data_IF_923578691264
#
_entry.id   IF_923578691264
#
_cell.length_a   1.000
_cell.length_b   1.000
_cell.length_c   1.000
_cell.angle_alpha   90.00
_cell.angle_beta   90.00
_cell.angle_gamma   90.00
#
_symmetry.space_group_name_H-M   'P 1'
#
loop_
_entity.id
_entity.type
_entity.pdbx_description
1 polymer ?
#
# COMPACT_ATOMS: atom_id res chain seq x y z
N UNK A 1 -17.86 -6.60 -1.10
CA UNK A 1 -18.08 -7.62 -0.86
C UNK A 1 -16.99 -8.90 -0.65
N UNK A 2 -15.65 -7.91 -1.15
CA UNK A 2 -14.61 -9.18 -0.98
C UNK A 2 -13.78 -9.30 0.04
N UNK A 3 -13.73 -7.84 0.90
CA UNK A 3 -13.68 -8.12 2.37
C UNK A 3 -14.21 -9.10 3.52
N UNK A 4 -15.72 -8.63 3.04
CA UNK A 4 -16.94 -9.40 3.76
C UNK A 4 -17.15 -11.46 3.90
N UNK A 5 -16.11 -11.33 2.63
CA UNK A 5 -15.91 -12.45 2.36
C UNK A 5 -14.66 -13.80 2.03
N UNK A 6 -13.92 -12.71 3.25
CA UNK A 6 -12.49 -13.50 3.45
C UNK A 6 -12.38 -13.51 5.10
N UNK A 7 -11.18 -14.25 5.47
CA UNK A 7 -10.90 -14.76 6.67
C UNK A 7 -10.47 -13.62 7.54
N UNK A 8 -10.28 -12.32 6.84
CA UNK A 8 -10.65 -11.18 7.70
C UNK A 8 -11.45 -10.18 7.29
N UNK A 9 -13.16 -11.16 7.41
CA UNK A 9 -14.21 -10.61 7.27
C UNK A 9 -14.34 -9.59 8.30
N UNK A 10 -14.51 -10.25 9.75
CA UNK A 10 -14.36 -9.67 11.04
C UNK A 10 -13.70 -8.62 11.82
N UNK A 11 -12.12 -7.63 10.81
CA UNK A 11 -11.40 -7.24 11.19
C UNK A 11 -11.53 -5.83 10.24
N UNK A 12 -11.14 -4.88 10.79
CA UNK A 12 -10.81 -3.25 9.97
C UNK A 12 -11.04 -3.63 8.22
N UNK A 13 -11.31 -2.86 7.44
CA UNK A 13 -11.02 -2.49 6.05
C UNK A 13 -10.58 -0.80 6.01
N UNK A 14 -9.39 -0.41 6.10
CA UNK A 14 -8.80 0.99 6.13
C UNK A 14 -9.36 1.13 4.20
N UNK A 15 -9.34 2.37 4.16
CA UNK A 15 -9.17 3.45 2.50
C UNK A 15 -9.16 3.97 2.38
N UNK A 16 -7.50 3.93 1.36
CA UNK A 16 -7.32 5.36 0.79
C UNK A 16 -7.28 5.95 -0.26
N UNK A 17 -7.81 7.11 -0.22
CA UNK A 17 -7.65 7.36 -1.94
C UNK A 17 -6.16 8.14 -2.38
N UNK A 18 -5.51 7.59 -3.10
CA UNK A 18 -3.84 8.08 -3.55
C UNK A 18 -3.77 9.07 -4.62
N UNK A 19 -5.10 9.86 -4.91
CA UNK A 19 -5.41 10.88 -5.76
C UNK A 19 -5.56 12.09 -5.00
N UNK A 20 -6.33 12.06 -3.28
CA UNK A 20 -6.42 13.07 -3.08
C UNK A 20 -5.81 13.63 -1.43
N UNK A 21 -4.14 13.23 -1.56
CA UNK A 21 -3.23 13.63 -0.88
C UNK A 21 -2.07 14.12 -1.69
N UNK A 22 -1.78 15.31 -1.08
CA UNK A 22 0.03 15.64 -1.84
C UNK A 22 0.78 14.37 -1.55
N UNK A 23 1.59 13.87 -2.59
CA UNK A 23 2.74 13.61 -2.79
C UNK A 23 3.44 12.79 -1.20
N UNK A 24 3.73 13.56 -0.23
CA UNK A 24 4.50 13.60 0.50
C UNK A 24 3.56 13.53 1.99
N UNK A 25 2.49 14.23 1.98
CA UNK A 25 1.10 13.63 2.61
C UNK A 25 0.91 12.20 2.46
N UNK A 26 0.76 11.89 1.38
CA UNK A 26 0.58 10.12 1.21
C UNK A 26 1.93 9.44 1.18
N UNK A 27 2.44 9.40 1.26
CA UNK A 27 4.12 8.63 1.78
C UNK A 27 3.93 8.71 3.35
N UNK A 28 3.92 9.77 3.98
CA UNK A 28 3.68 10.08 5.61
C UNK A 28 2.06 9.16 6.09
N UNK A 29 1.05 9.27 5.73
CA UNK A 29 0.04 8.43 5.73
C UNK A 29 0.60 6.97 5.87
N UNK A 30 0.64 6.30 4.33
CA UNK A 30 0.79 5.17 3.97
C UNK A 30 2.24 3.99 4.69
N UNK A 31 3.13 5.23 5.00
CA UNK A 31 4.11 4.99 5.91
C UNK A 31 4.51 5.82 6.90
N UNK A 32 4.78 5.48 7.84
CA UNK A 32 4.99 5.84 9.52
C UNK A 32 6.14 6.79 8.41
N UNK A 33 6.16 8.06 9.75
CA UNK A 33 7.54 8.53 9.86
C UNK A 33 8.14 8.97 11.31
N UNK A 34 9.41 9.49 11.77
CA UNK A 34 10.07 9.67 12.54
C UNK A 34 9.61 11.51 12.77
N UNK A 35 9.72 11.71 14.16
CA UNK A 35 9.85 12.98 14.41
C UNK A 35 11.35 13.58 13.59
N UNK A 36 10.97 14.57 12.69
CA UNK A 36 12.26 14.76 12.08
C UNK A 36 12.72 14.25 10.67
N UNK A 37 11.53 13.85 10.04
CA UNK A 37 11.81 12.78 8.87
C UNK A 37 12.02 13.81 7.79
N UNK A 38 11.28 15.13 7.90
CA UNK A 38 11.00 16.08 6.72
C UNK A 38 10.41 17.32 7.57
N UNK A 39 10.56 18.50 6.99
CA UNK A 39 10.32 20.13 7.55
C UNK A 39 8.78 19.82 7.77
N UNK A 40 8.39 19.81 9.20
CA UNK A 40 6.94 19.57 9.47
C UNK A 40 6.53 18.48 10.28
N UNK A 41 7.26 17.58 10.54
CA UNK A 41 7.36 16.34 11.26
C UNK A 41 7.84 16.52 12.38
N UNK A 42 6.80 17.26 13.23
CA UNK A 42 6.92 17.83 14.47
C UNK A 42 6.70 16.66 16.00
N UNK A 43 6.15 15.59 15.44
CA UNK A 43 5.88 14.10 15.89
C UNK A 43 5.69 12.92 14.86
N UNK A 44 6.11 12.13 15.58
CA UNK A 44 6.31 10.72 14.97
C UNK A 44 4.48 10.06 14.67
N UNK A 45 4.19 9.50 14.19
CA UNK A 45 3.04 8.80 14.07
C UNK A 45 2.93 7.41 13.12
N UNK A 46 1.98 6.82 14.01
CA UNK A 46 1.89 5.13 13.01
C UNK A 46 1.17 5.21 11.58
N UNK A 47 1.36 4.77 10.62
CA UNK A 47 1.49 4.78 8.85
C UNK A 47 0.26 3.53 8.71
N UNK A 48 -0.27 3.92 7.84
CA UNK A 48 -1.70 2.73 7.69
C UNK A 48 -1.37 1.75 7.54
N UNK A 49 -0.32 1.16 6.85
CA UNK A 49 0.29 -0.46 7.05
C UNK A 49 0.48 -0.96 8.49
N UNK A 50 1.19 -0.09 9.17
CA UNK A 50 1.26 -0.55 11.12
C UNK A 50 -0.39 -0.89 11.44
N UNK A 51 -1.00 0.30 11.22
CA UNK A 51 -2.48 0.19 11.54
C UNK A 51 -3.65 -0.88 11.10
N UNK A 52 -2.93 -1.40 9.77
CA UNK A 52 -3.87 -2.46 8.90
C UNK A 52 -3.29 -3.59 9.42
N UNK A 53 -2.18 -3.98 10.09
CA UNK A 53 -1.07 -4.81 10.62
C UNK A 53 -2.28 -6.43 10.65
N UNK A 54 -2.48 -7.32 10.03
CA UNK A 54 -3.13 -8.45 10.18
C UNK A 54 -4.76 -7.87 9.55
N UNK A 55 -4.86 -6.81 8.91
CA UNK A 55 -6.30 -6.03 8.45
C UNK A 55 -6.43 -6.22 6.92
N UNK A 56 -6.85 -5.23 6.71
CA UNK A 56 -7.17 -5.43 4.68
C UNK A 56 -6.94 -3.74 4.73
N UNK A 57 -6.08 -3.00 3.50
CA UNK A 57 -6.02 -1.79 3.15
C UNK A 57 -6.58 -1.69 1.51
N UNK A 58 -7.22 -1.02 1.62
CA UNK A 58 -7.64 -0.43 -0.05
C UNK A 58 -6.81 0.74 -0.34
N UNK A 59 -6.57 0.74 -2.22
CA UNK A 59 -5.69 1.43 -2.21
C UNK A 59 -6.56 1.60 -3.70
N UNK A 60 -7.40 2.98 -3.39
CA UNK A 60 -7.81 3.29 -4.68
C UNK A 60 -6.95 4.39 -5.66
N UNK A 61 -6.98 4.86 -6.91
CA UNK A 61 -5.92 5.13 -7.59
C UNK A 61 -4.58 4.99 -7.82
N UNK A 62 -4.51 3.95 -7.52
CA UNK A 62 -2.76 3.35 -6.88
C UNK A 62 -1.78 3.42 -8.12
N UNK A 63 -2.82 4.15 -9.12
CA UNK A 63 -1.69 4.86 -10.55
C UNK A 63 -1.36 6.12 -10.39
N UNK A 64 -1.42 6.58 -9.73
CA UNK A 64 -1.27 7.90 -8.66
C UNK A 64 0.03 7.90 -7.92
N UNK A 65 0.38 6.98 -7.53
CA UNK A 65 1.55 6.77 -6.61
C UNK A 65 3.06 7.11 -7.11
N UNK A 66 3.46 8.39 -6.92
CA UNK A 66 5.02 7.78 -7.67
C UNK A 66 5.57 7.44 -7.58
N UNK A 67 6.44 6.74 -8.50
CA UNK A 67 7.75 5.59 -8.54
C UNK A 67 8.40 5.67 -7.47
N UNK A 68 8.86 6.66 -6.20
CA UNK A 68 9.15 5.98 -5.25
C UNK A 68 8.49 5.44 -4.01
N UNK A 69 7.58 5.83 -4.36
CA UNK A 69 5.76 5.34 -3.29
C UNK A 69 5.90 3.73 -3.78
N UNK A 70 5.84 3.45 -5.19
CA UNK A 70 5.39 2.23 -5.58
C UNK A 70 6.55 1.55 -5.51
N UNK A 71 8.36 2.10 -5.32
CA UNK A 71 9.10 0.93 -4.96
C UNK A 71 9.06 0.73 -3.64
N UNK A 72 8.41 1.47 -2.65
CA UNK A 72 8.25 1.17 -1.53
C UNK A 72 6.98 0.49 -1.09
N UNK A 73 5.93 -0.26 -1.68
CA UNK A 73 4.91 0.13 -2.07
C UNK A 73 5.43 -2.18 -2.05
N UNK A 74 5.85 -1.81 -2.69
CA UNK A 74 6.52 -3.45 -3.67
C UNK A 74 7.54 -3.87 -2.60
N UNK A 75 8.05 -3.14 -1.93
CA UNK A 75 8.58 -4.14 -0.63
C UNK A 75 7.59 -4.81 0.06
N UNK A 76 6.45 -3.82 0.76
CA UNK A 76 5.59 -4.39 1.47
C UNK A 76 4.81 -5.70 0.82
N UNK A 77 4.61 -5.52 -0.12
CA UNK A 77 4.37 -6.76 -1.42
C UNK A 77 5.02 -8.04 -1.29
N UNK A 78 6.70 -8.03 -1.51
CA UNK A 78 7.25 -8.59 -1.44
C UNK A 78 7.93 -9.61 -0.42
N UNK A 79 7.86 -8.43 1.04
CA UNK A 79 8.31 -9.25 1.79
C UNK A 79 7.64 -8.79 2.95
N UNK A 80 6.36 -8.28 2.98
CA UNK A 80 5.84 -7.94 4.24
C UNK A 80 6.67 -6.74 5.22
N UNK A 81 7.22 -6.11 4.80
CA UNK A 81 9.04 -5.19 5.23
C UNK A 81 8.23 -3.60 4.87
N UNK A 82 7.58 -3.11 6.03
CA UNK A 82 8.03 -1.38 5.93
C UNK A 82 9.26 -0.85 6.47
N UNK A 83 9.53 0.21 5.74
CA UNK A 83 10.50 1.08 6.86
C UNK A 83 10.03 2.20 6.93
N UNK A 84 10.15 2.65 8.40
CA UNK A 84 9.46 4.81 8.42
C UNK A 84 10.58 5.38 7.99
N UNK A 85 9.92 6.27 7.29
CA UNK A 85 10.63 7.51 6.67
C UNK A 85 11.22 8.15 8.15
N UNK A 86 12.64 8.33 7.48
CA UNK A 86 13.83 8.58 8.71
C UNK A 86 14.10 7.87 9.45
N UNK A 87 13.95 6.17 9.27
CA UNK A 87 14.36 5.51 10.57
C UNK A 87 15.11 4.09 9.07
N UNK A 88 16.02 3.89 9.38
CA UNK A 88 16.24 2.52 9.22
C UNK A 88 15.92 0.94 9.53
N UNK A 89 15.13 0.98 10.97
CA UNK A 89 14.97 0.16 11.51
C UNK A 89 13.35 -0.78 10.34
N UNK A 90 13.38 -1.64 9.74
CA UNK A 90 12.39 -2.63 9.53
C UNK A 90 11.17 -3.61 10.15
N UNK A 91 9.79 -3.26 10.09
CA UNK A 91 9.31 -3.72 10.67
C UNK A 91 8.74 -4.74 9.77
N UNK A 92 7.84 -5.77 10.13
CA UNK A 92 7.06 -6.95 9.24
C UNK A 92 5.67 -6.39 9.74
N UNK A 93 4.60 -6.65 8.37
CA UNK A 93 3.52 -6.13 8.91
C UNK A 93 2.58 -7.23 7.97
N UNK A 94 1.38 -8.08 8.52
CA UNK A 94 0.73 -8.87 7.90
C UNK A 94 -0.48 -8.28 6.85
N UNK A 95 -0.46 -7.17 6.19
CA UNK A 95 -1.40 -6.44 5.56
C UNK A 95 -1.71 -6.60 4.07
N UNK A 96 -3.24 -7.25 4.17
CA UNK A 96 -3.83 -7.55 2.94
C UNK A 96 -4.05 -6.35 2.14
N UNK A 97 -3.46 -6.48 0.72
CA UNK A 97 -3.56 -5.38 -0.18
C UNK A 97 -4.75 -5.38 -1.15
N UNK A 98 -5.91 -4.25 -1.27
CA UNK A 98 -6.43 -4.60 -2.66
C UNK A 98 -6.37 -3.06 -3.13
N UNK A 99 -5.75 -3.49 -4.35
CA UNK A 99 -5.93 -1.76 -5.52
C UNK A 99 -7.08 -2.00 -6.37
N UNK A 100 -7.06 -0.64 -6.77
CA UNK A 100 -7.89 -0.29 -7.94
C UNK A 100 -7.17 1.45 -8.80
N UNK A 101 -7.22 1.28 -9.90
CA UNK A 101 -6.75 2.32 -10.54
C UNK A 101 -7.91 2.80 -11.97
N UNK A 102 -8.21 4.09 -12.35
CA UNK A 102 -8.55 3.92 -13.25
C UNK A 102 -7.45 3.74 -14.68
N UNK A 103 -6.54 4.51 -14.37
CA UNK A 103 -5.41 4.30 -15.00
C UNK A 103 -5.20 3.14 -15.96
N UNK A 104 -4.98 2.59 -17.59
CA UNK A 104 -4.60 1.71 -18.04
C UNK A 104 -3.08 0.82 -17.34
N UNK A 105 -2.84 -0.03 -16.49
CA UNK A 105 -1.38 0.18 -15.94
C UNK A 105 -0.95 -0.67 -16.96
N UNK A 106 -1.05 -1.55 -17.91
CA UNK A 106 -0.47 -2.19 -18.98
C UNK A 106 0.29 -1.54 -19.62
N UNK A 107 -0.70 -0.43 -20.08
CA UNK A 107 -0.14 0.57 -20.89
C UNK A 107 1.13 1.72 -20.36
N UNK A 108 1.31 1.42 -18.71
CA UNK A 108 2.06 2.41 -18.58
C UNK A 108 3.38 1.50 -17.82
N UNK A 109 3.35 0.01 -17.90
CA UNK A 109 4.39 -0.96 -17.44
C UNK A 109 5.57 -0.91 -18.66
N UNK A 110 5.74 0.03 -19.74
CA UNK A 110 6.84 0.09 -20.00
C UNK A 110 7.85 0.87 -19.74
N UNK A 111 7.63 1.32 -18.17
CA UNK A 111 8.58 1.78 -17.15
C UNK A 111 8.23 0.96 -15.62
N UNK A 112 7.01 -0.03 -15.69
CA UNK A 112 6.58 -0.82 -14.63
C UNK A 112 7.40 -2.38 -14.35
N UNK A 113 7.56 -2.33 -13.63
CA UNK A 113 8.70 -3.91 -13.62
C UNK A 113 7.49 -4.91 -13.64
N UNK A 114 8.21 -5.95 -14.71
CA UNK A 114 7.04 -6.89 -15.04
C UNK A 114 6.61 -7.60 -14.39
N UNK A 115 7.18 -8.17 -12.78
CA UNK A 115 7.43 -9.43 -12.23
C UNK A 115 6.52 -8.53 -10.47
N UNK A 116 5.70 -7.74 -10.67
CA UNK A 116 5.16 -7.65 -9.46
C UNK A 116 3.84 -7.80 -9.30
N UNK A 117 2.85 -8.54 -10.59
CA UNK A 117 1.18 -8.65 -10.70
C UNK A 117 0.95 -10.07 -10.73
N UNK A 118 2.08 -11.30 -10.55
CA UNK A 118 1.89 -12.43 -11.07
C UNK A 118 1.68 -13.07 -9.99
N UNK A 119 1.39 -13.07 -8.94
CA UNK A 119 1.30 -14.16 -7.68
C UNK A 119 -0.04 -14.33 -6.92
N UNK A 120 -0.94 -14.30 -7.58
CA UNK A 120 -2.26 -15.32 -7.38
C UNK A 120 -3.51 -14.79 -8.53
N UNK A 121 -3.30 -15.65 -9.80
CA UNK A 121 -4.45 -15.97 -10.40
C UNK A 121 -4.22 -17.05 -11.44
N UNK A 122 -3.71 -17.98 -10.48
CA UNK A 122 -3.99 -19.45 -10.91
C UNK A 122 -4.91 -19.90 -10.07
N UNK A 123 -6.26 -20.37 -10.30
CA UNK A 123 -6.65 -20.69 -9.85
C UNK A 123 -8.60 -20.23 -9.30
N UNK A 124 -9.03 -20.16 -10.88
CA UNK A 124 -10.95 -20.32 -10.84
C UNK A 124 -11.49 -18.98 -10.99
N UNK A 125 -11.36 -18.91 -12.47
CA UNK A 125 -12.73 -17.93 -12.79
C UNK A 125 -13.80 -17.60 -12.19
N UNK A 126 -14.25 -16.66 -11.67
CA UNK A 126 -15.84 -16.59 -11.24
C UNK A 126 -16.17 -15.17 -11.92
N UNK A 127 -16.34 -15.23 -13.43
CA UNK A 127 -17.75 -14.83 -13.49
C UNK A 127 -18.89 -15.11 -12.83
N UNK A 128 -19.48 -14.43 -12.51
CA UNK A 128 -21.10 -13.86 -12.28
C UNK A 128 -21.57 -12.46 -12.24
#
# INVERSE_FOLDING_TARGET
MIHQRSMRANKPFVIVNCATLQETLLESELFVHVKGAFTGATESRMGLFEAADEDTLFLDEIGELTINTQAKLLRVVQSGEIRRVGDNKAINVDTRIIAATNKNLVAEVNYFVPSTIDRETRGHSYFD
#
